data_IF_142510662617
#
_entry.id   IF_142510662617
#
_cell.length_a   1.000
_cell.length_b   1.000
_cell.length_c   1.000
_cell.angle_alpha   90.00
_cell.angle_beta   90.00
_cell.angle_gamma   90.00
#
_symmetry.space_group_name_H-M   'P 1'
#
loop_
_entity.id
_entity.type
_entity.pdbx_description
1 polymer ?
#
# COMPACT_ATOMS: atom_id res chain seq x y z
N UNK A 1 7.25 1.54 13.66
CA UNK A 1 8.50 1.29 13.40
C UNK A 1 8.84 0.59 11.93
N UNK A 2 9.24 1.68 11.20
CA UNK A 2 9.46 1.16 9.92
C UNK A 2 9.73 -0.33 9.44
N UNK A 3 10.17 -0.97 8.82
CA UNK A 3 10.88 -2.25 8.25
C UNK A 3 11.59 -1.65 6.90
N UNK A 4 12.96 -2.80 6.86
CA UNK A 4 14.15 -2.70 6.08
C UNK A 4 13.70 -2.32 4.25
N UNK A 5 12.57 -2.28 4.25
CA UNK A 5 11.52 -2.12 2.91
C UNK A 5 10.80 -1.49 3.06
N UNK A 6 9.87 -1.23 3.87
CA UNK A 6 8.54 -0.49 4.14
C UNK A 6 8.80 1.13 5.16
N UNK A 7 8.58 2.10 4.70
CA UNK A 7 8.97 2.80 5.56
C UNK A 7 7.87 3.45 5.57
N UNK A 8 6.83 2.92 6.31
CA UNK A 8 5.52 2.89 7.18
C UNK A 8 4.97 2.85 8.63
N UNK A 9 4.23 3.90 9.40
CA UNK A 9 4.34 3.73 10.97
C UNK A 9 2.90 2.55 10.88
N UNK A 10 2.68 2.35 12.04
CA UNK A 10 1.65 1.32 12.57
C UNK A 10 0.50 2.24 12.47
N UNK A 11 -0.89 1.85 11.53
CA UNK A 11 -1.62 2.42 11.35
C UNK A 11 -1.57 2.92 10.25
N UNK A 12 -0.47 2.90 8.92
CA UNK A 12 -0.54 3.59 7.94
C UNK A 12 -1.23 2.61 6.98
N UNK A 13 -1.27 1.10 7.33
CA UNK A 13 -2.26 0.17 6.54
C UNK A 13 -3.42 0.15 6.90
N UNK A 14 -4.51 -0.25 6.62
CA UNK A 14 -5.92 -0.51 6.87
C UNK A 14 -5.54 -2.26 7.09
N UNK A 15 -6.81 -2.76 8.16
CA UNK A 15 -6.55 -3.85 8.15
C UNK A 15 -6.81 -5.28 7.21
N UNK A 16 -6.92 -4.56 6.19
CA UNK A 16 -7.02 -5.23 4.38
C UNK A 16 -6.33 -4.59 3.50
N UNK A 17 -5.27 -5.41 3.05
CA UNK A 17 -4.56 -4.52 1.95
C UNK A 17 -4.57 -5.56 0.63
N UNK A 18 -4.73 -4.60 -0.50
CA UNK A 18 -4.22 -5.11 -1.77
C UNK A 18 -3.32 -5.19 -2.06
N UNK A 19 -2.42 -6.09 -2.88
CA UNK A 19 -0.96 -6.82 -3.24
C UNK A 19 -1.03 -6.63 -4.84
N UNK A 20 -1.21 -5.75 -5.32
CA UNK A 20 -0.27 -5.97 -6.75
C UNK A 20 0.82 -5.95 -6.94
N UNK A 21 1.47 -6.83 -7.94
CA UNK A 21 2.92 -6.92 -8.33
C UNK A 21 3.53 -5.86 -9.05
N UNK A 22 2.56 -4.93 -9.52
CA UNK A 22 2.69 -3.74 -10.30
C UNK A 22 2.74 -2.64 -9.65
N UNK A 23 3.46 -1.51 -9.62
CA UNK A 23 3.75 -0.34 -8.64
C UNK A 23 2.56 1.03 -9.24
N UNK A 24 2.74 0.92 -10.66
CA UNK A 24 1.70 1.60 -11.49
C UNK A 24 0.49 0.85 -11.56
N UNK A 25 -0.04 -0.50 -11.39
CA UNK A 25 -1.40 -1.09 -10.99
C UNK A 25 -1.75 -0.63 -9.77
N UNK A 26 -1.25 -0.41 -8.71
CA UNK A 26 -1.14 -0.35 -7.14
C UNK A 26 -1.51 1.20 -6.93
N UNK A 27 -0.82 2.11 -7.75
CA UNK A 27 -1.35 3.45 -8.17
C UNK A 27 -2.70 3.92 -8.66
N UNK A 28 -2.80 2.63 -10.25
CA UNK A 28 -4.62 2.99 -10.62
C UNK A 28 -5.29 2.82 -9.34
N UNK A 29 -5.04 1.54 -8.86
CA UNK A 29 -5.89 0.90 -7.87
C UNK A 29 -6.55 2.10 -6.90
N UNK A 30 -5.45 2.78 -6.30
CA UNK A 30 -5.56 4.14 -5.65
C UNK A 30 -6.75 5.13 -5.68
N UNK A 31 -6.43 5.39 -6.69
CA UNK A 31 -7.20 6.97 -8.19
C UNK A 31 -8.28 6.71 -8.13
N UNK A 32 -8.69 5.35 -8.44
CA UNK A 32 -10.01 5.09 -9.69
C UNK A 32 -10.53 4.05 -8.52
N UNK A 33 -10.80 3.70 -7.55
CA UNK A 33 -11.54 2.66 -6.39
C UNK A 33 -11.44 3.36 -5.39
N UNK A 34 -11.88 3.89 -4.64
CA UNK A 34 -11.97 4.50 -3.41
C UNK A 34 -13.02 4.34 -2.51
#
# INVERSE_FOLDING_TARGET
>A
MATPHINAEMGDFADVVLMPGDPLRAKYIAENFP
#
